data_IF_888347625970
#
_entry.id   IF_888347625970
#
_cell.length_a   1.000
_cell.length_b   1.000
_cell.length_c   1.000
_cell.angle_alpha   90.00
_cell.angle_beta   90.00
_cell.angle_gamma   90.00
#
_symmetry.space_group_name_H-M   'P 1'
#
loop_
_entity.id
_entity.type
_entity.pdbx_description
1 polymer ?
#
# COMPACT_ATOMS: atom_id res chain seq x y z
N UNK A 1 3.52 -36.03 -2.06
CA UNK A 1 4.43 -35.07 -0.57
C UNK A 1 4.68 -33.51 -1.76
N UNK A 2 3.72 -32.11 -1.16
CA UNK A 2 4.28 -31.16 -1.99
C UNK A 2 5.23 -30.50 -1.38
N UNK A 3 6.02 -30.47 -1.93
CA UNK A 3 7.13 -29.36 -1.27
C UNK A 3 7.25 -28.24 -1.39
N UNK A 4 7.37 -27.59 0.11
CA UNK A 4 6.91 -26.26 1.17
C UNK A 4 7.05 -25.29 -0.07
N UNK A 5 6.17 -24.24 0.12
CA UNK A 5 6.17 -23.11 -0.59
C UNK A 5 7.95 -22.23 -0.62
N UNK A 6 8.63 -21.98 -1.34
CA UNK A 6 9.62 -21.41 -1.58
C UNK A 6 10.18 -20.25 -1.13
N UNK A 7 9.19 -19.13 -0.50
CA UNK A 7 9.06 -17.66 -0.25
C UNK A 7 9.07 -17.44 1.34
N UNK A 8 9.12 -18.35 2.29
CA UNK A 8 9.73 -17.95 3.22
C UNK A 8 10.94 -18.42 3.95
N UNK A 9 12.19 -17.65 4.14
CA UNK A 9 13.24 -17.87 5.12
C UNK A 9 12.40 -18.67 6.10
N UNK A 10 13.07 -19.96 6.44
CA UNK A 10 13.02 -19.91 8.01
C UNK A 10 14.35 -19.56 8.69
N UNK A 11 13.83 -19.15 9.63
CA UNK A 11 14.91 -18.43 10.78
C UNK A 11 15.88 -17.10 9.70
N UNK A 12 15.46 -16.33 9.92
CA UNK A 12 15.95 -14.84 9.42
C UNK A 12 16.88 -14.13 10.29
N UNK A 13 17.89 -14.22 10.00
CA UNK A 13 19.04 -13.12 10.60
C UNK A 13 18.20 -11.92 10.80
N UNK A 14 18.67 -11.30 11.86
CA UNK A 14 17.53 -10.08 12.27
C UNK A 14 18.07 -9.04 11.52
N UNK A 15 18.82 -8.90 10.70
CA UNK A 15 19.26 -7.63 9.76
C UNK A 15 18.76 -7.82 8.24
N UNK A 16 17.59 -8.91 7.83
CA UNK A 16 17.03 -8.50 6.51
C UNK A 16 16.17 -7.61 6.32
N UNK A 17 16.07 -6.72 6.28
CA UNK A 17 14.86 -5.49 5.84
C UNK A 17 13.78 -6.41 4.70
N UNK A 18 12.48 -6.33 5.04
CA UNK A 18 12.13 -6.57 3.93
C UNK A 18 11.63 -8.32 3.70
N UNK A 19 11.87 -9.00 5.01
CA UNK A 19 11.15 -10.04 4.84
C UNK A 19 10.79 -11.02 5.50
N UNK A 20 8.83 -11.85 5.52
CA UNK A 20 8.00 -11.80 6.09
C UNK A 20 8.73 -13.08 6.67
N UNK A 21 8.99 -12.97 8.16
CA UNK A 21 9.31 -14.79 8.86
C UNK A 21 8.21 -15.18 9.22
N UNK A 22 8.58 -16.47 8.93
CA UNK A 22 7.34 -17.53 9.78
C UNK A 22 7.78 -18.20 11.33
N UNK A 23 7.30 -18.04 12.24
CA UNK A 23 7.12 -18.84 13.19
C UNK A 23 6.40 -20.37 13.14
N UNK A 24 7.52 -21.36 13.01
CA UNK A 24 7.25 -22.76 12.19
C UNK A 24 6.31 -23.77 13.46
N UNK A 25 6.10 -23.16 14.84
CA UNK A 25 5.51 -23.60 15.95
C UNK A 25 4.21 -23.07 16.10
N UNK A 26 3.86 -21.76 15.79
CA UNK A 26 2.76 -21.13 15.85
C UNK A 26 2.36 -21.03 14.34
N UNK A 27 2.71 -20.78 13.59
CA UNK A 27 1.86 -21.12 12.10
C UNK A 27 2.24 -19.13 12.03
N UNK A 28 2.57 -18.35 12.63
CA UNK A 28 2.02 -16.84 12.37
C UNK A 28 3.66 -16.39 11.51
N UNK A 29 2.76 -15.23 11.05
CA UNK A 29 3.61 -14.47 10.24
C UNK A 29 3.95 -13.33 10.85
N UNK A 30 4.93 -12.88 10.61
CA UNK A 30 5.41 -11.47 11.69
C UNK A 30 6.20 -10.80 10.33
N UNK A 31 6.02 -9.02 10.36
CA UNK A 31 6.80 -8.70 9.92
C UNK A 31 7.90 -8.04 10.16
N UNK A 32 9.45 -8.51 10.51
CA UNK A 32 10.46 -8.29 11.39
C UNK A 32 10.30 -6.37 11.82
N UNK A 33 10.67 -5.86 10.37
CA UNK A 33 11.25 -4.53 10.51
C UNK A 33 9.98 -4.01 11.14
N UNK A 34 8.21 -3.82 11.08
CA UNK A 34 6.97 -3.14 11.84
C UNK A 34 7.16 -3.93 12.83
N UNK A 35 7.44 -4.80 13.40
CA UNK A 35 6.88 -5.66 14.70
C UNK A 35 5.61 -6.38 14.62
N UNK A 36 5.21 -6.75 13.09
CA UNK A 36 3.55 -6.57 13.21
C UNK A 36 3.27 -8.26 12.55
N UNK A 37 2.26 -8.46 13.59
CA UNK A 37 1.72 -9.70 12.91
C UNK A 37 0.98 -9.61 11.17
N UNK A 38 1.35 -9.97 10.72
CA UNK A 38 0.98 -10.42 9.23
C UNK A 38 0.31 -11.77 8.70
N UNK A 39 -0.70 -11.39 8.03
CA UNK A 39 -1.20 -12.59 6.96
C UNK A 39 -0.92 -12.42 5.75
N UNK A 40 -1.34 -13.93 4.98
CA UNK A 40 -1.25 -14.04 3.33
C UNK A 40 -2.51 -13.51 2.72
N UNK A 41 -2.77 -12.62 2.04
CA UNK A 41 -3.99 -12.43 1.05
C UNK A 41 -4.28 -12.65 -0.40
N UNK A 42 -4.96 -13.23 -0.60
CA UNK A 42 -4.36 -13.78 -2.45
C UNK A 42 -5.72 -12.69 -3.12
N UNK A 43 -5.30 -12.67 -4.57
CA UNK A 43 -5.94 -11.95 -5.54
C UNK A 43 -7.68 -11.96 -5.17
N UNK A 44 -7.98 -13.43 -5.47
CA UNK A 44 -9.59 -14.13 -5.20
C UNK A 44 -10.00 -13.55 -3.89
N UNK A 45 -9.74 -13.47 -2.45
CA UNK A 45 -9.65 -12.87 -1.30
C UNK A 45 -10.04 -11.32 -1.16
N UNK A 46 -9.24 -10.55 -1.81
CA UNK A 46 -9.42 -9.20 -1.95
C UNK A 46 -10.82 -8.97 -3.47
N UNK A 47 -10.71 -9.94 -4.44
CA UNK A 47 -12.01 -9.35 -5.15
C UNK A 47 -13.23 -9.99 -4.81
N UNK A 48 -12.92 -11.31 -3.65
CA UNK A 48 -14.57 -11.35 -2.86
C UNK A 48 -14.79 -10.07 -2.44
N UNK A 49 -14.20 -9.81 -1.33
CA UNK A 49 -14.63 -8.49 -0.35
C UNK A 49 -14.88 -7.21 -1.06
N UNK A 50 -14.47 -6.77 -1.94
CA UNK A 50 -14.49 -5.72 -2.83
C UNK A 50 -15.72 -5.77 -3.39
N UNK A 51 -16.12 -7.16 -4.47
CA UNK A 51 -17.35 -7.17 -5.26
C UNK A 51 -18.38 -7.53 -4.03
N UNK A 52 -18.36 -7.77 -3.30
CA UNK A 52 -19.70 -7.91 -1.92
C UNK A 52 -19.92 -6.58 -1.24
N UNK A 53 -18.92 -5.83 -1.06
CA UNK A 53 -18.81 -4.43 -0.59
C UNK A 53 -19.59 -3.76 -1.97
N UNK A 54 -18.98 -3.64 -3.01
CA UNK A 54 -19.99 -3.14 -4.39
C UNK A 54 -21.68 -3.63 -4.23
N UNK A 55 -21.43 -5.21 -3.99
CA UNK A 55 -23.02 -5.53 -4.24
C UNK A 55 -24.17 -4.67 -3.18
N UNK A 56 -23.23 -4.93 -1.43
CA UNK A 56 -24.22 -4.06 -1.01
C UNK A 56 -24.34 -2.55 -0.39
N UNK A 57 -22.90 -1.92 -0.53
CA UNK A 57 -22.87 -0.76 -0.73
C UNK A 57 -23.04 0.16 -2.14
N UNK A 58 -23.38 -0.41 -3.22
CA UNK A 58 -23.01 0.39 -4.33
C UNK A 58 -21.84 1.43 -4.58
N UNK A 59 -22.29 2.38 -4.75
CA UNK A 59 -21.36 3.53 -4.85
C UNK A 59 -20.72 4.28 -3.96
N UNK A 60 -21.05 3.70 -2.26
CA UNK A 60 -20.40 4.00 -1.20
C UNK A 60 -18.96 2.54 -1.15
N UNK A 61 -19.28 1.65 -2.06
CA UNK A 61 -18.02 0.42 -1.49
C UNK A 61 -16.67 1.22 -2.02
N UNK A 62 -16.97 2.11 -2.81
CA UNK A 62 -15.35 2.71 -3.07
C UNK A 62 -14.56 3.55 -2.19
N UNK A 63 -15.67 4.32 -1.09
CA UNK A 63 -15.65 5.34 0.06
C UNK A 63 -14.96 4.65 1.62
N UNK A 64 -15.84 3.04 1.10
CA UNK A 64 -15.16 2.27 2.58
C UNK A 64 -13.97 1.99 2.33
N UNK A 65 -13.70 1.42 0.56
CA UNK A 65 -12.66 1.20 0.80
C UNK A 65 -11.53 2.00 1.01
N UNK A 66 -11.54 3.09 0.10
CA UNK A 66 -10.91 4.00 0.52
C UNK A 66 -10.60 4.63 2.16
N UNK A 67 -11.39 4.60 2.79
CA UNK A 67 -11.53 4.99 4.75
C UNK A 67 -10.58 3.89 5.04
N UNK A 68 -11.27 2.48 4.62
CA UNK A 68 -10.07 1.71 5.02
C UNK A 68 -8.33 1.46 4.92
N UNK A 69 -8.09 1.91 3.58
CA UNK A 69 -6.83 2.40 3.55
C UNK A 69 -6.70 3.45 4.07
N UNK A 70 -7.18 4.87 4.25
CA UNK A 70 -6.66 6.01 4.80
C UNK A 70 -6.18 5.67 6.04
N UNK A 71 -6.98 4.84 6.94
CA UNK A 71 -6.71 4.56 8.73
C UNK A 71 -5.77 3.57 8.60
N UNK A 72 -5.08 2.55 7.82
CA UNK A 72 -4.24 1.44 7.30
C UNK A 72 -3.22 2.42 7.48
N UNK A 73 -2.99 3.30 6.00
CA UNK A 73 -1.95 4.20 5.80
C UNK A 73 -1.31 4.94 7.18
N UNK A 74 -2.27 5.89 7.74
CA UNK A 74 -2.16 6.48 9.19
C UNK A 74 -1.36 5.86 10.08
N UNK A 75 -2.05 4.21 10.17
CA UNK A 75 -0.96 3.68 11.74
C UNK A 75 0.34 3.37 11.18
N UNK A 76 0.51 2.87 9.17
CA UNK A 76 1.71 2.95 9.33
C UNK A 76 2.67 4.10 9.55
N UNK A 77 1.76 5.14 9.28
CA UNK A 77 2.83 6.47 9.56
C UNK A 77 3.50 6.30 10.68
N UNK A 78 1.92 6.42 11.77
CA UNK A 78 2.70 6.98 13.00
C UNK A 78 3.43 5.57 13.46
N UNK A 79 3.40 4.43 12.58
CA UNK A 79 4.60 3.31 12.94
C UNK A 79 5.82 3.85 13.03
N UNK A 80 6.36 4.51 11.68
CA UNK A 80 7.04 4.54 11.35
C UNK A 80 7.77 5.89 12.05
N UNK A 81 7.12 7.01 12.66
CA UNK A 81 7.36 8.04 13.36
C UNK A 81 7.25 7.06 14.98
N UNK A 82 6.83 6.79 15.29
CA UNK A 82 7.75 6.04 16.66
C UNK A 82 8.80 5.32 16.42
N UNK A 83 9.51 4.55 15.49
CA UNK A 83 10.56 4.49 14.93
C UNK A 83 11.88 5.86 14.87
N UNK A 84 11.20 6.76 14.77
CA UNK A 84 12.10 7.62 15.16
C UNK A 84 12.59 8.10 13.44
N UNK A 85 12.05 7.14 12.17
CA UNK A 85 12.81 7.47 11.05
C UNK A 85 12.41 8.98 10.58
N UNK A 86 13.24 9.13 10.11
CA UNK A 86 13.54 10.43 8.78
C UNK A 86 12.44 10.74 7.72
N UNK A 87 11.74 11.40 7.33
CA UNK A 87 10.54 11.67 6.21
C UNK A 87 11.59 10.86 4.95
N UNK A 88 12.54 10.68 4.74
CA UNK A 88 13.16 10.70 3.57
C UNK A 88 13.07 9.19 4.02
N UNK A 89 13.53 8.43 5.00
CA UNK A 89 13.61 6.64 5.51
C UNK A 89 12.21 6.21 5.27
N UNK A 90 11.32 7.19 5.57
CA UNK A 90 9.57 6.75 5.60
C UNK A 90 9.52 6.76 4.12
N UNK A 91 9.79 7.51 3.37
CA UNK A 91 9.33 7.42 2.21
C UNK A 91 9.95 6.35 1.32
N UNK A 92 11.31 5.89 1.27
CA UNK A 92 12.04 4.69 1.13
C UNK A 92 11.11 2.91 1.44
N UNK A 93 10.83 3.61 2.47
CA UNK A 93 10.45 2.02 3.42
C UNK A 93 8.76 1.52 3.10
N UNK A 94 8.48 3.04 2.62
CA UNK A 94 7.18 2.26 1.85
C UNK A 94 7.03 2.27 0.57
N UNK A 95 8.22 2.32 0.14
CA UNK A 95 7.99 1.67 -1.93
C UNK A 95 8.55 0.50 -1.38
N UNK A 96 9.81 -0.03 -0.26
CA UNK A 96 10.25 -1.24 0.04
C UNK A 96 9.68 -1.98 0.26
N UNK A 97 8.36 -1.53 1.32
CA UNK A 97 7.09 -2.24 1.56
C UNK A 97 6.28 -2.71 0.86
N UNK A 98 6.03 -1.83 0.14
CA UNK A 98 5.23 -2.26 -0.94
C UNK A 98 5.05 -2.67 -1.77
N UNK A 99 6.50 -3.53 -2.22
CA UNK A 99 7.07 -4.56 -2.83
C UNK A 99 7.31 -5.88 -2.48
N UNK A 100 7.74 -5.75 -0.59
CA UNK A 100 7.53 -6.71 0.11
C UNK A 100 6.49 -7.20 0.32
N UNK A 101 5.25 -6.66 0.46
CA UNK A 101 4.28 -7.34 0.88
C UNK A 101 3.62 -7.18 -0.61
N UNK A 102 3.92 -7.50 -1.84
CA UNK A 102 3.03 -7.83 -3.13
C UNK A 102 2.38 -6.63 -3.00
N UNK A 103 2.22 -5.19 -3.07
CA UNK A 103 1.06 -3.94 -3.50
C UNK A 103 1.64 -3.95 -4.90
N UNK A 104 2.88 -3.81 -5.50
CA UNK A 104 3.65 -3.60 -6.75
C UNK A 104 4.48 -2.70 -7.10
N UNK A 105 4.84 -2.54 -7.79
CA UNK A 105 6.61 -1.39 -7.53
C UNK A 105 5.69 -0.23 -7.95
N UNK A 106 6.68 0.67 -6.96
CA UNK A 106 6.52 1.98 -6.33
C UNK A 106 7.22 2.93 -7.11
N UNK A 107 7.07 3.81 -7.95
CA UNK A 107 7.89 4.72 -8.48
C UNK A 107 6.91 6.61 -7.82
N UNK A 108 8.32 6.84 -6.92
CA UNK A 108 8.01 7.84 -6.58
C UNK A 108 8.69 8.97 -7.10
N UNK A 109 8.34 9.60 -8.39
CA UNK A 109 9.28 11.45 -8.50
C UNK A 109 9.15 12.38 -7.49
N UNK A 110 8.13 12.12 -6.41
CA UNK A 110 7.81 12.44 -4.72
C UNK A 110 9.06 12.86 -4.42
N UNK A 111 10.14 11.74 -4.22
CA UNK A 111 11.32 12.06 -3.67
C UNK A 111 11.76 13.46 -3.66
N UNK A 112 12.09 13.43 -4.60
CA UNK A 112 12.87 14.46 -5.65
C UNK A 112 12.04 15.64 -5.38
N UNK A 113 10.94 16.29 -4.90
CA UNK A 113 10.06 17.15 -5.22
C UNK A 113 9.74 17.35 -3.29
N UNK A 114 10.05 16.54 -2.70
CA UNK A 114 10.04 16.94 -1.19
C UNK A 114 11.24 17.41 -0.88
N UNK A 115 12.40 16.64 -1.47
CA UNK A 115 13.70 17.39 -1.02
C UNK A 115 14.06 18.39 -1.71
N UNK A 116 13.48 18.94 -2.66
CA UNK A 116 13.60 20.29 -3.43
C UNK A 116 12.99 21.37 -3.18
N UNK A 117 11.79 20.84 -2.37
CA UNK A 117 10.79 22.46 -1.64
C UNK A 117 9.90 22.72 -2.56
N UNK A 118 9.81 22.04 -4.06
CA UNK A 118 8.82 22.60 -5.21
C UNK A 118 7.21 22.00 -4.82
N UNK A 119 6.90 23.25 -4.78
CA UNK A 119 5.68 23.28 -5.12
C UNK A 119 5.28 22.30 -6.23
N UNK A 120 4.30 21.20 -5.99
CA UNK A 120 3.22 20.70 -7.43
C UNK A 120 2.42 19.80 -6.50
N UNK A 121 1.40 19.17 -7.26
CA UNK A 121 0.93 18.01 -7.03
C UNK A 121 1.76 16.72 -6.94
N UNK A 122 1.75 15.83 -5.66
CA UNK A 122 2.65 14.83 -5.63
C UNK A 122 2.10 14.18 -6.32
N UNK A 123 2.70 13.24 -7.41
CA UNK A 123 2.09 11.74 -7.80
C UNK A 123 2.42 10.57 -7.80
N UNK A 124 2.05 9.64 -6.99
CA UNK A 124 2.80 8.16 -6.94
C UNK A 124 2.49 7.29 -7.85
N UNK A 125 2.99 6.54 -8.91
CA UNK A 125 2.91 5.49 -10.04
C UNK A 125 3.40 4.06 -9.20
N UNK A 126 2.25 3.60 -9.80
CA UNK A 126 2.55 2.20 -9.12
C UNK A 126 2.35 1.16 -10.47
N UNK A 127 3.33 0.71 -10.90
CA UNK A 127 3.23 -0.50 -11.41
C UNK A 127 2.86 -2.15 -11.28
N UNK A 128 2.29 -2.81 -11.87
CA UNK A 128 1.24 -4.21 -11.40
C UNK A 128 0.93 -4.28 -10.07
N UNK A 129 -0.09 -3.55 -9.87
CA UNK A 129 -1.00 -3.05 -8.80
C UNK A 129 -1.55 -4.42 -8.39
N UNK A 130 -1.62 -5.10 -7.20
CA UNK A 130 -2.05 -6.27 -6.84
C UNK A 130 -3.86 -6.00 -7.00
N UNK A 131 -4.17 -4.78 -6.29
CA UNK A 131 -5.39 -4.17 -6.47
C UNK A 131 -6.44 -4.36 -7.66
N UNK A 132 -5.47 -3.28 -8.96
CA UNK A 132 -6.01 -3.89 -9.92
C UNK A 132 -5.66 -4.90 -10.77
N UNK A 133 -4.66 -5.96 -10.79
CA UNK A 133 -4.98 -7.17 -11.10
C UNK A 133 -5.75 -7.66 -10.48
N UNK A 134 -5.89 -8.00 -9.33
CA UNK A 134 -7.12 -8.26 -8.38
C UNK A 134 -8.52 -8.13 -9.23
N UNK A 135 -8.75 -7.03 -9.58
CA UNK A 135 -10.16 -6.50 -10.05
C UNK A 135 -10.10 -6.61 -12.07
N UNK A 136 -9.28 -6.76 -12.63
CA UNK A 136 -9.01 -7.19 -13.91
C UNK A 136 -9.75 -5.35 -14.42
N UNK A 137 -10.00 -5.72 -15.68
CA UNK A 137 -10.59 -4.73 -16.88
C UNK A 137 -11.80 -4.14 -16.33
N UNK A 138 -12.30 -2.78 -15.84
CA UNK A 138 -13.92 -2.30 -15.16
C UNK A 138 -13.86 -1.26 -16.42
N UNK A 139 -12.96 -0.74 -16.48
CA UNK A 139 -13.10 0.68 -17.59
C UNK A 139 -12.89 1.93 -16.69
N UNK A 140 -12.64 1.43 -15.49
CA UNK A 140 -12.49 2.96 -14.45
C UNK A 140 -11.40 2.38 -13.51
N UNK A 141 -11.28 3.49 -12.88
CA UNK A 141 -10.30 3.51 -11.63
C UNK A 141 -10.97 3.01 -10.60
N UNK A 142 -10.11 1.95 -9.64
CA UNK A 142 -10.71 1.05 -8.70
C UNK A 142 -9.68 0.78 -7.17
N UNK A 143 -8.24 1.32 -7.84
CA UNK A 143 -7.81 1.08 -6.70
C UNK A 143 -8.04 1.87 -5.51
N UNK A 144 -8.83 2.22 -4.85
CA UNK A 144 -9.92 3.25 -3.72
C UNK A 144 -8.59 2.93 -2.71
N UNK A 145 -8.26 1.77 -2.07
CA UNK A 145 -7.80 1.22 -0.61
C UNK A 145 -6.43 1.57 -0.84
N UNK A 146 -5.55 1.80 -2.30
CA UNK A 146 -4.11 2.25 -2.04
C UNK A 146 -4.41 3.69 -2.25
N UNK A 147 -5.45 4.25 -2.94
CA UNK A 147 -5.15 5.89 -2.74
C UNK A 147 -5.64 6.56 -0.97
N UNK A 148 -6.66 5.71 -0.15
CA UNK A 148 -6.72 5.97 0.83
C UNK A 148 -5.07 5.78 1.53
N UNK A 149 -4.47 4.53 1.48
CA UNK A 149 -2.86 4.35 1.87
C UNK A 149 -2.57 5.37 1.66
N UNK A 150 -2.00 5.93 0.53
CA UNK A 150 -1.07 6.93 0.35
C UNK A 150 -1.85 8.13 1.26
N UNK A 151 -3.02 8.22 1.18
CA UNK A 151 -3.58 9.88 1.92
C UNK A 151 -2.98 9.47 2.95
N UNK A 152 -3.52 8.40 3.72
CA UNK A 152 -3.15 8.44 5.25
C UNK A 152 -1.75 8.15 5.58
N UNK A 153 -0.97 7.93 4.97
CA UNK A 153 0.27 7.80 5.56
C UNK A 153 1.53 9.41 4.71
N UNK A 154 0.74 10.20 3.93
CA UNK A 154 0.84 11.04 3.93
C UNK A 154 0.76 12.58 4.88
N UNK A 155 -0.31 12.16 5.27
CA UNK A 155 -1.17 13.22 6.36
C UNK A 155 0.20 12.96 7.71
N UNK A 156 0.48 11.83 7.97
CA UNK A 156 0.89 11.81 8.91
C UNK A 156 2.26 12.03 8.86
N UNK A 157 3.11 11.81 7.63
CA UNK A 157 4.70 12.23 7.10
C UNK A 157 4.72 13.60 6.97
N UNK A 158 3.67 14.09 6.36
CA UNK A 158 3.77 15.85 6.14
C UNK A 158 2.99 16.75 6.83
N UNK A 159 2.36 16.01 7.77
CA UNK A 159 1.67 16.76 9.52
C UNK A 159 0.45 17.84 8.56
N UNK A 160 -0.20 17.29 7.48
CA UNK A 160 -1.22 18.00 6.69
C UNK A 160 -2.38 17.03 6.09
N UNK A 161 -3.66 17.68 6.12
CA UNK A 161 -4.53 16.58 5.39
C UNK A 161 -4.31 16.70 4.06
N UNK A 162 -4.70 15.63 3.31
CA UNK A 162 -4.49 14.86 2.39
C UNK A 162 -5.60 14.41 1.46
N UNK A 163 -6.04 14.62 0.78
CA UNK A 163 -6.89 13.66 -0.15
C UNK A 163 -5.79 13.10 -1.62
N UNK A 164 -6.26 11.84 -1.77
CA UNK A 164 -5.35 11.17 -3.39
C UNK A 164 -6.42 10.23 -3.76
N UNK A 165 -6.13 10.94 -4.95
CA UNK A 165 -7.32 10.56 -6.28
C UNK A 165 -6.45 9.87 -6.84
N UNK A 166 -6.97 8.39 -7.43
CA UNK A 166 -6.24 7.65 -8.39
C UNK A 166 -6.54 8.20 -10.25
N UNK A 167 -5.95 8.77 -10.63
CA UNK A 167 -6.06 9.47 -12.54
C UNK A 167 -5.85 8.64 -13.74
N UNK A 168 -5.11 7.60 -13.27
CA UNK A 168 -4.54 6.47 -14.09
C UNK A 168 -4.69 4.78 -13.41
N UNK A 169 -5.21 3.98 -14.10
CA UNK A 169 -5.45 2.71 -13.65
C UNK A 169 -5.59 1.82 -14.44
N UNK A 170 -4.87 0.42 -14.39
CA UNK A 170 -4.72 -0.41 -14.67
C UNK A 170 -6.36 -1.07 -15.39
N UNK A 171 -6.91 -0.87 -14.69
CA UNK A 171 -8.49 -1.34 -14.75
C UNK A 171 -9.30 -0.92 -15.53
N UNK A 172 -8.76 0.21 -15.74
CA UNK A 172 -9.38 1.49 -16.75
C UNK A 172 -8.35 1.33 -18.00
N UNK A 173 -7.55 0.78 -17.85
CA UNK A 173 -6.91 0.23 -19.85
C UNK A 173 -5.67 1.20 -19.54
N UNK A 174 -4.83 1.77 -18.86
CA UNK A 174 -3.61 2.70 -18.31
C UNK A 174 -2.58 1.52 -18.86
N UNK A 175 -1.30 2.05 -18.56
CA UNK A 175 -0.30 1.26 -18.07
C UNK A 175 -0.15 0.82 -16.93
N UNK A 176 -0.31 2.09 -16.33
CA UNK A 176 -0.21 1.79 -14.58
C UNK A 176 -0.83 2.31 -13.75
N UNK A 177 -1.40 2.48 -11.86
CA UNK A 177 -1.78 3.14 -11.70
C UNK A 177 -0.88 4.60 -10.91
N UNK A 178 -1.53 5.75 -11.20
CA UNK A 178 -0.95 7.09 -10.98
C UNK A 178 -2.48 7.51 -9.72
N UNK A 179 -1.69 7.70 -8.55
CA UNK A 179 -1.77 8.65 -7.29
C UNK A 179 -1.89 10.05 -7.19
N UNK A 180 -2.37 11.09 -7.61
CA UNK A 180 -2.45 12.08 -7.25
C UNK A 180 -2.93 13.06 -5.46
N UNK A 181 -1.85 13.46 -4.40
CA UNK A 181 -2.24 14.05 -3.23
C UNK A 181 -2.70 15.29 -3.78
N UNK A 182 -3.82 15.53 -2.80
CA UNK A 182 -4.38 17.50 -2.86
C UNK A 182 -3.97 17.69 -1.62
N UNK A 183 -3.84 18.52 -0.75
CA UNK A 183 -3.88 19.22 0.18
C UNK A 183 -5.05 19.79 0.63
N UNK A 184 -6.12 19.53 1.72
CA UNK A 184 -6.88 19.89 1.86
C UNK A 184 -6.93 20.88 3.14
N UNK A 185 -7.56 22.11 2.87
CA UNK A 185 -7.31 23.23 3.50
C UNK A 185 -8.55 23.34 4.74
#
# INVERSE_FOLDING_TARGET
>A
MASPLPLLKEDADETSEGVIVRNTSTGQLEDPFLKLRVMIIDEEFYRGVRDKLYSSFKSGASAILYAMGLGYGELMGLKMEEMKMSKIEVIRSFIDLGKTKGYGKFHTPFLKMILSGLMGEPAVRLEDSFFATSVGKTGKTECFLMAGIIAGASQVLLQKKFSCIEEKCLCKGDEYCEFKLKEKY
#
